data_IF_245891503768
#
_entry.id   IF_245891503768
#
_cell.length_a   1.000
_cell.length_b   1.000
_cell.length_c   1.000
_cell.angle_alpha   90.00
_cell.angle_beta   90.00
_cell.angle_gamma   90.00
#
_symmetry.space_group_name_H-M   'P 1'
#
loop_
_entity.id
_entity.type
_entity.pdbx_description
1 polymer ?
#
# COMPACT_ATOMS: atom_id res chain seq x y z
N UNK A 1 14.51 -8.35 26.47
CA UNK A 1 15.87 -8.42 27.29
C UNK A 1 16.31 -7.53 26.82
N UNK A 2 16.22 -7.57 25.30
CA UNK A 2 17.38 -6.18 24.35
C UNK A 2 16.76 -4.84 24.67
N UNK A 3 15.13 -4.47 24.69
CA UNK A 3 14.65 -3.12 25.04
C UNK A 3 15.40 -2.15 26.04
N UNK A 4 15.48 -3.08 27.16
CA UNK A 4 16.11 -2.38 28.73
C UNK A 4 17.46 -2.57 28.44
N UNK A 5 18.47 -2.19 27.50
CA UNK A 5 19.87 -2.71 27.09
C UNK A 5 20.34 -1.29 25.78
N UNK A 6 19.01 -0.17 25.76
CA UNK A 6 19.79 0.81 25.61
C UNK A 6 18.40 1.48 23.99
N UNK A 7 17.71 0.00 23.47
CA UNK A 7 16.74 0.18 22.40
C UNK A 7 15.87 1.10 22.90
N UNK A 8 15.25 1.53 24.25
CA UNK A 8 14.49 2.51 24.43
C UNK A 8 14.59 3.58 24.39
N UNK A 9 15.95 4.11 24.30
CA UNK A 9 16.33 5.82 23.93
C UNK A 9 16.22 5.98 22.56
N UNK A 10 15.68 4.77 21.95
CA UNK A 10 15.45 5.39 20.60
C UNK A 10 13.73 6.18 20.62
N UNK A 11 13.44 6.06 21.70
CA UNK A 11 11.71 6.14 22.00
C UNK A 11 11.96 7.53 22.19
N UNK A 12 11.11 8.48 21.73
CA UNK A 12 10.91 10.23 21.54
C UNK A 12 9.25 10.54 22.61
N UNK A 13 9.18 11.66 22.92
CA UNK A 13 8.34 12.01 23.66
C UNK A 13 7.19 12.40 23.31
N UNK A 14 7.13 12.46 21.36
CA UNK A 14 6.10 12.56 20.77
C UNK A 14 5.69 11.28 20.57
N UNK A 15 5.92 9.88 20.64
CA UNK A 15 6.06 8.69 20.42
C UNK A 15 4.75 8.00 21.20
N UNK A 16 3.95 6.89 20.59
CA UNK A 16 3.35 6.23 21.21
C UNK A 16 3.83 4.33 21.37
N UNK A 17 3.91 3.93 22.33
CA UNK A 17 3.89 2.75 22.70
C UNK A 17 2.79 1.56 22.50
N UNK A 18 2.66 0.87 21.47
CA UNK A 18 1.92 -0.12 21.56
C UNK A 18 2.19 -1.70 22.21
N UNK A 19 1.53 -2.13 23.09
CA UNK A 19 2.54 -3.31 24.02
C UNK A 19 1.29 -4.24 23.99
N UNK A 20 1.86 -5.48 23.29
CA UNK A 20 0.82 -6.51 22.99
C UNK A 20 1.32 -7.78 23.87
N UNK A 21 0.40 -8.24 24.55
CA UNK A 21 0.41 -9.21 25.31
C UNK A 21 -0.93 -9.82 25.71
N UNK A 22 -1.13 -10.93 25.37
CA UNK A 22 -2.31 -12.40 25.72
C UNK A 22 -2.99 -12.44 27.02
N UNK A 23 -2.33 -12.72 27.96
CA UNK A 23 -2.07 -12.07 29.53
C UNK A 23 -1.76 -10.53 30.53
N UNK A 24 -1.56 -10.23 29.55
CA UNK A 24 -1.11 -9.08 30.06
C UNK A 24 0.45 -8.79 31.18
N UNK A 25 0.48 -9.90 31.40
CA UNK A 25 1.80 -10.28 32.77
C UNK A 25 2.74 -10.49 32.03
N UNK A 26 3.25 -10.02 30.86
CA UNK A 26 4.72 -10.67 30.46
C UNK A 26 5.57 -9.68 31.40
N UNK A 27 6.75 -10.47 31.99
CA UNK A 27 7.68 -9.24 32.11
C UNK A 27 8.97 -8.96 32.14
N UNK A 28 8.77 -9.61 30.19
CA UNK A 28 9.82 -8.42 29.37
C UNK A 28 9.16 -7.01 28.98
N UNK A 29 7.56 -6.89 28.95
CA UNK A 29 7.14 -5.50 28.93
C UNK A 29 7.38 -4.25 30.56
N UNK A 30 7.80 -5.17 31.06
CA UNK A 30 8.09 -4.60 32.63
C UNK A 30 8.71 -3.11 32.36
N UNK A 31 9.74 -3.32 31.74
CA UNK A 31 10.67 -2.01 31.39
C UNK A 31 10.20 -0.96 30.64
N UNK A 32 9.41 -1.52 29.40
CA UNK A 32 8.71 -0.74 28.56
C UNK A 32 7.57 0.10 29.45
N UNK A 33 6.59 -0.88 30.58
CA UNK A 33 6.45 0.36 31.25
C UNK A 33 6.61 1.16 31.83
N UNK A 34 7.77 0.89 32.63
CA UNK A 34 8.53 1.51 34.14
C UNK A 34 8.74 2.90 32.99
N UNK A 35 8.96 2.70 31.52
CA UNK A 35 9.90 3.66 30.88
C UNK A 35 8.65 5.18 30.55
N UNK A 36 7.46 4.05 29.87
CA UNK A 36 6.39 4.73 29.36
C UNK A 36 5.77 5.83 30.43
N UNK A 37 5.67 5.07 31.90
CA UNK A 37 5.54 5.82 33.14
C UNK A 37 6.28 7.20 33.44
N UNK A 38 7.60 6.42 33.37
CA UNK A 38 8.41 7.68 33.43
C UNK A 38 9.00 8.77 32.83
N UNK A 39 8.50 8.80 31.84
CA UNK A 39 8.43 9.78 30.68
C UNK A 39 7.55 10.32 30.03
N UNK A 40 6.34 9.50 30.71
CA UNK A 40 4.66 10.23 29.99
C UNK A 40 4.42 10.07 28.65
N UNK A 41 5.22 8.82 28.05
CA UNK A 41 5.22 8.24 27.23
C UNK A 41 3.49 7.55 26.82
N UNK A 42 2.64 8.29 26.00
CA UNK A 42 1.34 6.88 25.95
C UNK A 42 1.47 5.89 25.76
N UNK A 43 0.93 4.92 26.21
CA UNK A 43 0.82 3.04 26.11
C UNK A 43 -0.46 2.82 25.67
N UNK A 44 -0.34 2.06 24.73
CA UNK A 44 -1.75 1.55 24.25
C UNK A 44 -1.64 0.25 24.84
N UNK A 45 -2.69 -0.76 24.88
CA UNK A 45 -2.38 -2.08 25.41
C UNK A 45 -3.04 -2.91 24.56
N UNK A 46 -2.64 -4.05 24.18
CA UNK A 46 -3.34 -5.19 22.99
C UNK A 46 -3.63 -6.54 24.21
N UNK A 47 -4.28 -6.84 24.60
CA UNK A 47 -4.19 -7.58 26.02
C UNK A 47 -5.87 -8.35 25.86
N UNK A 48 -6.26 -10.02 26.36
CA UNK A 48 -7.36 -9.92 26.87
C UNK A 48 -7.68 -9.86 28.06
N UNK A 49 -6.61 -9.43 28.90
CA UNK A 49 -6.52 -9.43 30.77
C UNK A 49 -6.69 -8.16 31.09
N UNK A 50 -8.12 -7.88 30.83
CA UNK A 50 -8.75 -6.31 31.19
C UNK A 50 -7.91 -5.83 33.08
N UNK A 51 -8.27 -6.67 33.65
CA UNK A 51 -7.18 -6.39 35.23
C UNK A 51 -5.85 -6.87 34.80
N UNK A 52 -5.18 -7.16 34.37
CA UNK A 52 -3.89 -7.53 34.08
C UNK A 52 -2.49 -5.97 34.51
N UNK A 53 -1.39 -6.47 35.12
CA UNK A 53 -0.37 -5.12 34.37
C UNK A 53 -0.18 -4.36 33.92
N UNK A 54 -0.52 -5.07 32.64
CA UNK A 54 -0.18 -4.26 31.65
C UNK A 54 -1.39 -3.19 31.47
N UNK A 55 -2.65 -3.72 31.35
CA UNK A 55 -4.10 -3.16 31.04
C UNK A 55 -4.10 -1.92 32.05
N UNK A 56 -3.60 -1.98 33.79
CA UNK A 56 -4.40 -1.18 34.65
C UNK A 56 -2.95 0.22 34.48
N UNK A 57 -1.93 0.09 33.22
CA UNK A 57 -0.81 0.69 33.65
C UNK A 57 -0.98 1.29 32.01
N UNK A 58 -1.57 1.34 31.37
CA UNK A 58 -2.03 1.56 29.96
C UNK A 58 -3.13 3.20 29.95
N UNK A 59 -2.81 3.90 29.11
CA UNK A 59 -3.46 5.19 28.90
C UNK A 59 -4.95 4.52 28.40
N UNK A 60 -4.57 3.60 27.52
CA UNK A 60 -5.53 3.14 26.68
C UNK A 60 -6.03 1.66 26.14
N UNK A 61 -6.97 0.65 26.31
CA UNK A 61 -6.81 -0.66 26.33
C UNK A 61 -7.76 -1.43 25.38
N UNK A 62 -7.09 -1.96 24.39
CA UNK A 62 -7.68 -2.47 23.39
C UNK A 62 -7.99 -3.81 23.59
N UNK A 63 -9.04 -4.34 24.71
CA UNK A 63 -9.30 -5.44 24.98
C UNK A 63 -10.04 -6.24 24.01
N UNK A 64 -9.14 -7.72 23.91
CA UNK A 64 -9.67 -8.31 22.78
C UNK A 64 -10.17 -9.38 23.68
N UNK A 65 -11.19 -10.24 23.01
CA UNK A 65 -11.93 -11.19 23.95
C UNK A 65 -11.44 -12.34 23.72
N UNK A 66 -11.20 -12.96 25.20
CA UNK A 66 -11.42 -14.73 25.31
C UNK A 66 -12.16 -15.69 24.51
N UNK A 67 -11.46 -16.28 23.55
CA UNK A 67 -11.76 -17.22 22.86
C UNK A 67 -10.68 -18.59 22.61
N UNK A 68 -11.42 -19.86 22.37
CA UNK A 68 -10.97 -21.20 22.55
C UNK A 68 -9.75 -20.83 21.62
N UNK A 69 -8.20 -21.50 21.75
CA UNK A 69 -7.07 -21.91 20.75
C UNK A 69 -7.53 -23.03 20.17
N UNK A 70 -7.46 -22.89 18.87
CA UNK A 70 -7.49 -24.30 17.80
C UNK A 70 -6.52 -25.20 18.39
N UNK A 71 -5.45 -25.09 19.18
CA UNK A 71 -5.18 -25.95 19.99
C UNK A 71 -5.83 -27.01 21.07
N UNK A 72 -5.92 -28.26 20.22
CA UNK A 72 -6.30 -28.83 21.43
C UNK A 72 -6.34 -29.30 22.76
N UNK A 73 -4.91 -28.81 23.34
CA UNK A 73 -4.68 -28.50 24.84
C UNK A 73 -4.40 -26.83 25.39
N UNK A 74 -4.90 -26.29 24.52
CA UNK A 74 -4.68 -24.95 24.52
C UNK A 74 -3.92 -24.25 25.43
N UNK A 75 -2.73 -24.79 24.75
CA UNK A 75 -0.97 -24.55 25.27
C UNK A 75 -0.40 -23.57 24.48
N UNK A 76 -0.65 -24.04 22.85
CA UNK A 76 -0.08 -23.17 22.10
C UNK A 76 -0.75 -22.05 21.55
N UNK A 77 -0.63 -20.91 21.28
CA UNK A 77 -1.57 -19.85 20.70
C UNK A 77 -1.21 -19.75 19.19
N UNK A 78 -2.63 -19.69 19.03
CA UNK A 78 -3.25 -20.14 17.61
C UNK A 78 -4.57 -18.73 17.15
N UNK A 79 -5.57 -19.07 17.74
CA UNK A 79 -6.85 -17.78 17.84
C UNK A 79 -5.93 -16.36 18.29
N UNK A 80 -5.44 -16.24 19.57
CA UNK A 80 -4.82 -15.51 19.90
C UNK A 80 -3.96 -14.30 19.22
N UNK A 81 -3.64 -14.89 18.55
CA UNK A 81 -2.00 -14.64 17.55
C UNK A 81 -3.14 -13.62 16.61
N UNK A 82 -4.10 -14.32 15.54
CA UNK A 82 -4.82 -14.03 14.52
C UNK A 82 -5.40 -12.61 15.23
N UNK A 83 -5.90 -12.63 16.16
CA UNK A 83 -6.86 -11.78 17.33
C UNK A 83 -6.21 -10.61 17.28
N UNK A 84 -4.95 -10.65 17.46
CA UNK A 84 -3.76 -9.65 17.80
C UNK A 84 -2.88 -9.35 16.22
N UNK A 85 -2.94 -10.04 14.96
CA UNK A 85 -2.73 -9.11 14.09
C UNK A 85 -4.22 -8.68 13.34
N UNK A 86 -5.56 -9.23 13.62
CA UNK A 86 -6.39 -8.48 13.43
C UNK A 86 -6.61 -6.59 13.80
N UNK A 87 -6.38 -7.04 15.32
CA UNK A 87 -6.58 -5.30 16.19
C UNK A 87 -5.48 -4.56 15.36
N UNK A 88 -4.31 -5.14 14.65
CA UNK A 88 -3.14 -4.35 14.11
C UNK A 88 -3.67 -3.93 12.99
N UNK A 89 -4.26 -4.80 11.91
CA UNK A 89 -5.09 -3.98 11.09
C UNK A 89 -6.13 -3.75 10.81
N UNK A 90 -7.48 -3.85 12.07
CA UNK A 90 -7.70 -2.34 12.08
C UNK A 90 -7.91 -1.50 12.94
N UNK A 91 -6.42 -1.13 13.44
CA UNK A 91 -5.85 0.04 13.82
C UNK A 91 -5.08 0.59 12.54
N UNK A 92 -4.51 -0.02 11.56
CA UNK A 92 -3.94 0.69 10.55
C UNK A 92 -5.19 1.17 9.46
N UNK A 93 -5.63 0.38 9.34
CA UNK A 93 -7.26 0.65 8.38
C UNK A 93 -7.69 2.07 9.30
N UNK A 94 -8.41 2.77 10.47
CA UNK A 94 -8.81 3.23 11.22
C UNK A 94 -7.91 4.37 11.11
N UNK A 95 -6.82 4.47 11.48
CA UNK A 95 -5.44 5.59 10.75
C UNK A 95 -5.46 6.45 9.62
N UNK A 96 -5.81 5.35 8.56
CA UNK A 96 -5.91 5.45 7.40
C UNK A 96 -6.78 6.05 6.65
N UNK A 97 -8.32 5.97 7.86
CA UNK A 97 -9.47 6.66 6.95
C UNK A 97 -9.05 7.68 7.92
N UNK A 98 -8.83 8.01 9.43
CA UNK A 98 -8.43 9.51 10.29
C UNK A 98 -7.99 10.33 9.35
N UNK A 99 -6.90 9.96 8.83
CA UNK A 99 -5.68 10.72 7.75
C UNK A 99 -5.91 11.13 6.70
N UNK A 100 -7.41 10.66 6.32
CA UNK A 100 -7.70 10.53 4.74
C UNK A 100 -6.68 10.25 3.92
N UNK A 101 -6.39 9.19 4.03
CA UNK A 101 -5.32 8.62 3.12
C UNK A 101 -5.81 7.87 1.86
N UNK A 102 -5.16 8.00 0.69
CA UNK A 102 -5.67 8.13 -0.81
C UNK A 102 -4.61 7.58 -1.65
N UNK A 103 -5.33 6.89 -2.45
CA UNK A 103 -4.38 6.36 -3.43
C UNK A 103 -3.17 7.04 -3.80
N UNK A 104 -3.42 8.45 -4.11
CA UNK A 104 -2.04 9.00 -4.62
C UNK A 104 -1.00 9.08 -3.49
N UNK A 105 -1.82 9.20 -2.46
CA UNK A 105 -0.54 9.02 -0.94
C UNK A 105 0.07 7.72 -0.88
N UNK A 106 -0.94 6.41 -1.65
CA UNK A 106 0.05 5.50 -1.41
C UNK A 106 0.71 5.09 -2.57
N UNK A 107 0.56 5.66 -3.78
CA UNK A 107 1.69 6.09 -5.00
C UNK A 107 3.10 6.58 -4.49
N UNK A 108 2.73 7.77 -3.96
CA UNK A 108 4.16 8.43 -3.14
C UNK A 108 4.72 7.38 -2.25
N UNK A 109 4.30 6.89 -1.41
CA UNK A 109 5.02 5.85 -0.67
C UNK A 109 5.59 4.74 -1.24
N UNK A 110 5.09 4.18 -1.94
CA UNK A 110 5.23 2.81 -3.00
C UNK A 110 5.46 2.79 -4.33
N UNK A 111 6.22 3.66 -4.31
CA UNK A 111 6.70 3.92 -6.32
C UNK A 111 7.21 2.95 -7.04
N UNK A 112 7.63 1.76 -6.13
CA UNK A 112 8.19 0.89 -6.96
C UNK A 112 7.31 -0.61 -6.67
N UNK A 113 6.23 -0.67 -5.80
CA UNK A 113 5.15 -1.62 -6.10
C UNK A 113 4.21 -1.91 -7.47
N UNK A 114 3.81 -2.83 -7.92
CA UNK A 114 2.65 -3.11 -8.93
C UNK A 114 1.47 -2.56 -9.00
N UNK A 115 1.11 -2.39 -7.43
CA UNK A 115 -0.24 -1.41 -7.08
C UNK A 115 0.08 0.25 -7.40
N UNK A 116 1.28 0.47 -7.21
CA UNK A 116 1.74 1.85 -7.33
C UNK A 116 1.67 1.88 -8.65
N UNK A 117 2.25 1.43 -9.72
CA UNK A 117 2.12 1.23 -10.83
C UNK A 117 0.57 1.51 -11.90
N UNK A 118 -0.48 0.43 -11.30
CA UNK A 118 -1.54 0.50 -11.55
C UNK A 118 -2.00 2.20 -11.09
N UNK A 119 -2.08 3.20 -10.08
CA UNK A 119 -2.58 3.65 -10.29
C UNK A 119 -2.07 5.30 -10.48
N UNK A 120 -0.99 4.97 -11.48
CA UNK A 120 -0.19 5.44 -12.88
C UNK A 120 -1.57 6.40 -14.11
N UNK A 121 -1.63 7.45 -14.48
CA UNK A 121 -2.69 7.92 -14.79
C UNK A 121 -2.41 7.60 -16.43
N UNK A 122 -3.76 7.60 -17.49
CA UNK A 122 -3.19 7.32 -18.73
C UNK A 122 -2.60 8.69 -19.30
N UNK A 123 -3.54 9.81 -18.78
CA UNK A 123 -2.54 11.05 -18.78
C UNK A 123 -0.83 11.48 -19.33
N UNK A 124 -0.42 10.80 -17.85
CA UNK A 124 0.99 10.75 -17.51
C UNK A 124 1.65 9.81 -18.43
N UNK A 125 1.24 8.50 -19.18
CA UNK A 125 1.93 7.60 -19.36
C UNK A 125 1.66 7.50 -21.31
N UNK A 126 0.58 8.41 -21.33
CA UNK A 126 -0.29 8.53 -22.82
C UNK A 126 1.12 9.67 -24.00
N UNK A 127 1.04 9.35 -24.88
CA UNK A 127 1.73 9.64 -26.14
C UNK A 127 0.74 11.18 -26.39
N UNK A 128 1.33 12.46 -26.45
CA UNK A 128 1.00 13.64 -26.44
C UNK A 128 1.87 14.17 -27.44
N UNK A 129 0.58 15.37 -28.39
CA UNK A 129 1.09 16.43 -29.21
C UNK A 129 1.80 15.62 -30.40
N UNK A 130 3.27 15.93 -30.83
CA UNK A 130 3.64 15.79 -32.06
C UNK A 130 3.97 14.26 -31.71
N UNK A 131 4.34 13.44 -30.61
CA UNK A 131 4.51 12.18 -30.41
C UNK A 131 3.09 11.01 -30.76
N UNK A 132 2.12 12.07 -30.85
CA UNK A 132 0.57 11.18 -31.47
C UNK A 132 1.00 10.61 -32.86
N UNK A 133 0.81 9.14 -33.33
CA UNK A 133 1.33 8.98 -34.61
C UNK A 133 0.07 8.91 -35.43
N UNK A 134 0.34 10.34 -36.10
CA UNK A 134 -0.83 10.87 -37.29
C UNK A 134 -0.61 10.62 -38.23
N UNK A 135 -1.94 10.27 -39.32
CA UNK A 135 -1.19 10.62 -40.65
C UNK A 135 -2.69 11.18 -41.52
N UNK A 136 -2.40 11.64 -42.55
CA UNK A 136 -3.58 11.99 -43.19
C UNK A 136 -4.53 11.79 -44.12
N UNK A 137 -5.72 11.50 -44.27
CA UNK A 137 -6.61 10.89 -44.92
C UNK A 137 -6.17 11.04 -46.58
N UNK A 138 -5.40 9.73 -47.31
CA UNK A 138 -4.97 9.55 -48.41
C UNK A 138 -3.49 9.94 -48.37
N UNK A 139 -3.24 9.98 -47.31
CA UNK A 139 -1.30 9.52 -47.20
C UNK A 139 -1.15 8.46 -47.73
N UNK A 140 0.22 8.01 -48.55
CA UNK A 140 0.53 6.93 -48.80
C UNK A 140 0.83 5.68 -47.87
N UNK A 141 0.48 4.44 -48.09
CA UNK A 141 1.04 3.53 -47.30
C UNK A 141 2.96 3.68 -47.31
N UNK A 142 3.19 3.86 -47.70
CA UNK A 142 5.09 3.79 -47.31
C UNK A 142 4.84 4.58 -46.07
N UNK A 143 4.14 6.05 -46.44
CA UNK A 143 4.71 7.33 -45.23
C UNK A 143 4.13 7.04 -44.15
N UNK A 144 2.78 5.94 -44.09
CA UNK A 144 2.41 5.69 -42.69
C UNK A 144 3.41 4.87 -42.35
N UNK A 145 3.79 4.18 -42.68
CA UNK A 145 4.74 3.08 -42.33
C UNK A 145 5.65 3.61 -41.71
N UNK A 146 6.58 4.52 -42.44
CA UNK A 146 7.61 5.88 -42.04
C UNK A 146 6.99 6.41 -40.79
N UNK A 147 6.31 6.86 -40.72
CA UNK A 147 5.26 7.52 -39.26
C UNK A 147 5.35 6.01 -38.06
N UNK A 148 4.72 5.05 -38.24
CA UNK A 148 4.60 3.73 -37.55
C UNK A 148 6.20 3.81 -36.93
N UNK A 149 7.62 3.83 -37.30
CA UNK A 149 8.76 3.48 -37.44
C UNK A 149 9.48 4.32 -36.82
N UNK A 150 9.23 5.57 -36.66
CA UNK A 150 9.75 6.90 -36.57
C UNK A 150 9.06 7.23 -34.53
N UNK A 151 8.07 6.56 -34.58
CA UNK A 151 7.17 7.09 -33.64
C UNK A 151 7.69 5.89 -32.31
N UNK A 152 7.95 4.52 -33.18
CA UNK A 152 7.92 3.46 -32.43
C UNK A 152 7.08 2.79 -31.49
N UNK A 153 5.70 3.05 -32.69
CA UNK A 153 4.42 2.66 -32.41
C UNK A 153 3.92 1.43 -32.76
N UNK A 154 3.08 0.31 -33.01
CA UNK A 154 2.27 -0.56 -33.77
C UNK A 154 1.72 0.32 -34.42
N UNK A 155 0.38 1.32 -34.14
CA UNK A 155 -0.31 2.19 -35.01
C UNK A 155 -0.28 3.04 -35.18
N UNK A 156 -0.77 3.75 -36.50
CA UNK A 156 -0.83 5.00 -36.77
C UNK A 156 -2.25 5.67 -37.03
N UNK A 157 -2.73 6.45 -36.90
CA UNK A 157 -4.03 6.97 -36.51
C UNK A 157 -4.41 7.66 -37.72
N UNK A 158 -5.32 7.58 -38.41
CA UNK A 158 -5.44 8.54 -39.58
C UNK A 158 -6.67 9.12 -39.09
N UNK A 159 -6.44 10.99 -39.96
CA UNK A 159 -7.30 12.15 -39.43
C UNK A 159 -7.63 12.61 -40.86
N UNK A 160 -9.24 12.85 -40.99
CA UNK A 160 -9.53 13.73 -41.72
C UNK A 160 -9.01 15.14 -41.97
N UNK A 161 -9.29 15.97 -43.07
CA UNK A 161 -8.95 17.68 -42.83
C UNK A 161 -9.55 18.42 -41.91
N UNK A 162 -10.60 18.22 -40.92
CA UNK A 162 -11.12 18.51 -39.92
C UNK A 162 -10.07 18.30 -38.79
N UNK A 163 -9.25 16.94 -38.81
CA UNK A 163 -8.55 16.60 -37.40
C UNK A 163 -9.19 15.73 -36.77
N UNK A 164 -10.59 14.97 -37.31
CA UNK A 164 -11.18 14.09 -36.90
C UNK A 164 -10.61 12.79 -37.26
N UNK A 165 -10.66 11.52 -36.15
CA UNK A 165 -10.12 10.14 -36.33
C UNK A 165 -10.75 9.75 -37.16
N UNK A 166 -10.88 8.98 -38.40
CA UNK A 166 -11.42 8.55 -39.47
C UNK A 166 -11.15 6.82 -39.42
N UNK A 167 -9.82 6.51 -39.23
CA UNK A 167 -9.40 4.99 -38.73
C UNK A 167 -7.67 5.11 -37.96
N UNK A 168 -6.98 3.92 -38.23
CA UNK A 168 -6.24 3.62 -37.78
C UNK A 168 -5.63 2.79 -38.89
N UNK A 169 -4.36 2.30 -39.16
CA UNK A 169 -3.58 1.13 -39.82
C UNK A 169 -2.31 0.90 -38.29
N UNK A 170 -2.33 -0.63 -38.50
CA UNK A 170 -1.52 -1.00 -37.48
C UNK A 170 -0.80 -2.10 -38.01
N UNK A 171 0.76 -2.08 -37.47
CA UNK A 171 2.03 -3.07 -37.64
C UNK A 171 1.16 -4.52 -38.30
N UNK A 172 0.27 -5.07 -37.82
CA UNK A 172 -0.57 -6.09 -38.23
C UNK A 172 -1.24 -6.12 -39.86
N UNK A 173 -1.84 -4.68 -39.46
CA UNK A 173 -2.40 -4.85 -41.14
C UNK A 173 -1.75 -4.72 -42.17
N UNK A 174 -0.61 -3.68 -42.05
CA UNK A 174 0.63 -4.01 -42.88
C UNK A 174 1.07 -5.21 -43.20
N UNK A 175 1.60 -5.92 -42.58
CA UNK A 175 2.02 -6.93 -42.76
C UNK A 175 1.27 -7.95 -43.55
N UNK A 176 -0.03 -8.42 -43.22
CA UNK A 176 -0.81 -9.18 -43.59
C UNK A 176 -1.07 -8.65 -44.83
N UNK A 177 -1.10 -7.36 -45.63
CA UNK A 177 -1.52 -6.85 -46.73
C UNK A 177 -0.02 -6.59 -47.62
N UNK A 178 0.99 -7.19 -47.46
CA UNK A 178 2.42 -6.66 -47.63
C UNK A 178 2.50 -7.40 -49.36
N UNK A 179 1.44 -8.83 -49.69
CA UNK A 179 1.62 -9.46 -50.56
C UNK A 179 0.83 -9.37 -51.37
N UNK A 180 -0.15 -8.26 -50.91
CA UNK A 180 -1.56 -8.01 -51.59
C UNK A 180 -1.41 -7.08 -52.57
#
# INVERSE_FOLDING_TARGET
AEANHGDLGMIARDDAIIAMSWSGESKELMGIVAYSRRFSIPLIAITSGENSALARAADVVLLLPIVPEACPHGLAPTTSTLLQLVMGDALAIALLEARGFTPDHFRTLHPGGQLGANLTLVSEIMRTGDQVPLALLGTKMPEAVMTLSQKKVGCVCIVDADGKLVGIVTDGDVARNLHR
#
